data_IF_163786738925
#
_entry.id   IF_163786738925
#
_cell.length_a   1.000
_cell.length_b   1.000
_cell.length_c   1.000
_cell.angle_alpha   90.00
_cell.angle_beta   90.00
_cell.angle_gamma   90.00
#
_symmetry.space_group_name_H-M   'P 1'
#
loop_
_entity.id
_entity.type
_entity.pdbx_description
1 polymer ?
#
# COMPACT_ATOMS: atom_id res chain seq x y z
N UNK A 1 43.24 52.27 -3.87
CA UNK A 1 43.66 50.53 -4.59
C UNK A 1 42.36 50.07 -3.22
N UNK A 2 41.62 50.17 -2.83
CA UNK A 2 41.85 49.05 -1.80
C UNK A 2 39.87 49.27 -2.12
N UNK A 3 39.81 50.70 -1.87
CA UNK A 3 37.89 50.16 -2.42
C UNK A 3 37.63 49.87 -3.93
N UNK A 4 38.39 49.68 -4.58
CA UNK A 4 38.32 49.61 -6.13
C UNK A 4 38.23 47.79 -5.98
N UNK A 5 39.55 47.31 -5.25
CA UNK A 5 38.96 45.76 -4.89
C UNK A 5 37.93 45.23 -4.38
N UNK A 6 37.39 45.52 -3.34
CA UNK A 6 36.23 45.59 -2.79
C UNK A 6 35.29 45.53 -3.43
N UNK A 7 34.62 46.72 -4.11
CA UNK A 7 33.95 46.50 -5.18
C UNK A 7 33.67 45.34 -6.48
N UNK A 8 34.87 45.74 -7.08
CA UNK A 8 35.14 44.45 -8.27
C UNK A 8 34.78 43.04 -7.16
N UNK A 9 35.39 42.40 -6.07
CA UNK A 9 34.87 41.38 -5.62
C UNK A 9 33.70 41.04 -5.17
N UNK A 10 32.91 42.28 -5.00
CA UNK A 10 31.31 42.41 -4.59
C UNK A 10 30.53 41.95 -6.01
N UNK A 11 31.36 42.55 -7.05
CA UNK A 11 30.27 42.24 -8.19
C UNK A 11 30.88 40.76 -9.02
N UNK A 12 32.21 40.60 -8.38
CA UNK A 12 32.14 38.54 -9.38
C UNK A 12 31.41 37.82 -8.15
N UNK A 13 31.70 38.39 -6.82
CA UNK A 13 30.57 37.55 -6.38
C UNK A 13 28.96 37.17 -6.48
N UNK A 14 28.28 38.40 -6.80
CA UNK A 14 26.65 38.52 -7.68
C UNK A 14 26.87 37.89 -8.67
N UNK A 15 27.73 37.93 -9.63
CA UNK A 15 27.87 37.23 -10.80
C UNK A 15 27.87 36.12 -11.09
N UNK A 16 29.00 35.28 -9.83
CA UNK A 16 29.00 33.66 -9.38
C UNK A 16 27.79 33.30 -8.92
N UNK A 17 26.68 33.97 -8.11
CA UNK A 17 25.46 33.46 -7.44
C UNK A 17 24.64 33.65 -8.33
N UNK A 18 24.52 34.29 -9.50
CA UNK A 18 23.40 34.45 -10.32
C UNK A 18 23.83 33.20 -11.60
N UNK A 19 24.73 32.46 -11.75
CA UNK A 19 25.22 31.95 -12.49
C UNK A 19 25.13 30.37 -12.51
N UNK A 20 25.29 30.37 -10.48
CA UNK A 20 25.33 28.66 -10.11
C UNK A 20 23.60 29.05 -10.10
N UNK A 21 23.12 29.47 -9.54
CA UNK A 21 21.41 29.90 -9.51
C UNK A 21 20.68 29.25 -10.71
N UNK A 22 21.22 29.64 -12.60
CA UNK A 22 20.73 29.80 -13.47
C UNK A 22 21.79 28.52 -13.75
N UNK A 23 22.48 27.36 -13.28
CA UNK A 23 22.74 26.48 -13.51
C UNK A 23 22.53 25.54 -12.97
N UNK A 24 21.68 25.47 -11.56
CA UNK A 24 21.09 24.49 -10.74
C UNK A 24 19.46 24.87 -11.25
N UNK A 25 18.91 25.58 -11.61
CA UNK A 25 17.82 25.57 -11.78
C UNK A 25 17.37 24.77 -13.64
N UNK A 26 18.83 24.64 -14.76
CA UNK A 26 19.04 24.35 -15.70
C UNK A 26 19.16 22.86 -15.11
N UNK A 27 19.66 22.18 -14.02
CA UNK A 27 19.57 21.11 -13.82
C UNK A 27 18.32 20.60 -13.15
N UNK A 28 17.95 21.03 -12.64
CA UNK A 28 16.78 20.95 -11.93
C UNK A 28 15.65 20.43 -12.82
N UNK A 29 15.54 21.16 -13.90
CA UNK A 29 14.82 20.84 -15.00
C UNK A 29 14.77 20.11 -15.94
N UNK A 30 16.19 19.59 -16.08
CA UNK A 30 16.71 18.19 -16.75
C UNK A 30 16.29 17.24 -15.97
N UNK A 31 16.38 17.22 -14.30
CA UNK A 31 15.89 15.97 -13.50
C UNK A 31 14.62 15.86 -12.95
N UNK A 32 13.85 17.18 -13.25
CA UNK A 32 12.46 17.16 -13.46
C UNK A 32 11.91 16.22 -14.95
N UNK A 33 12.97 16.76 -16.09
CA UNK A 33 12.05 16.06 -17.44
C UNK A 33 12.13 14.40 -17.41
N UNK A 34 14.04 14.17 -16.87
CA UNK A 34 13.92 12.74 -16.75
C UNK A 34 13.15 11.94 -16.10
N UNK A 35 13.02 12.57 -14.63
CA UNK A 35 11.72 11.76 -13.52
C UNK A 35 10.40 11.72 -14.07
N UNK A 36 9.80 12.27 -14.77
CA UNK A 36 8.55 12.44 -15.66
C UNK A 36 8.60 11.59 -16.33
N UNK A 37 9.73 11.10 -17.11
CA UNK A 37 9.95 10.60 -18.68
C UNK A 37 9.89 9.23 -17.73
N UNK A 38 10.89 8.90 -16.64
CA UNK A 38 10.73 7.61 -16.48
C UNK A 38 9.61 7.38 -15.87
N UNK A 39 9.00 7.62 -15.35
CA UNK A 39 7.38 7.43 -14.85
C UNK A 39 6.30 7.18 -15.46
N UNK A 40 7.00 7.88 -16.90
CA UNK A 40 5.94 7.21 -18.08
C UNK A 40 6.24 6.28 -18.43
N UNK A 41 7.87 5.65 -18.91
CA UNK A 41 8.19 4.63 -19.29
C UNK A 41 7.41 3.41 -18.07
N UNK A 42 7.92 4.01 -16.70
CA UNK A 42 7.68 2.78 -15.74
C UNK A 42 5.77 2.53 -15.98
N UNK A 43 5.19 4.11 -16.75
CA UNK A 43 3.55 3.65 -16.73
C UNK A 43 2.93 2.51 -18.02
N UNK A 44 3.64 3.29 -18.81
CA UNK A 44 3.56 2.63 -20.45
C UNK A 44 4.07 0.73 -20.15
N UNK A 45 5.32 0.73 -19.58
CA UNK A 45 5.44 -1.16 -19.11
C UNK A 45 4.22 -1.51 -17.87
N UNK A 46 3.80 -1.10 -17.18
CA UNK A 46 2.90 -1.66 -16.57
C UNK A 46 1.38 -1.72 -17.46
N UNK A 47 1.10 -0.72 -18.39
CA UNK A 47 -0.21 -1.07 -19.08
C UNK A 47 0.26 -2.18 -19.98
N UNK A 48 1.22 -3.42 -20.37
CA UNK A 48 1.10 -4.20 -20.80
C UNK A 48 1.00 -5.66 -20.21
N UNK A 49 0.38 -5.62 -19.07
CA UNK A 49 -0.15 -6.69 -18.23
C UNK A 49 -1.19 -6.26 -18.15
N UNK A 50 -2.42 -7.21 -18.88
CA UNK A 50 -4.03 -7.40 -18.56
C UNK A 50 -4.34 -7.32 -17.53
N UNK A 51 -3.49 -7.68 -16.76
CA UNK A 51 -3.93 -7.68 -14.52
C UNK A 51 -4.22 -5.57 -14.32
N UNK A 52 -3.40 -4.91 -14.89
CA UNK A 52 -3.88 -3.52 -14.58
C UNK A 52 -5.07 -2.45 -15.65
N UNK A 53 -6.19 -2.79 -15.12
CA UNK A 53 -7.00 -1.48 -15.42
C UNK A 53 -6.38 -0.41 -16.17
N UNK A 54 -6.88 -0.36 -17.80
CA UNK A 54 -6.03 0.85 -18.11
C UNK A 54 -6.94 2.65 -17.31
N UNK A 55 -7.29 2.52 -16.79
CA UNK A 55 -8.00 3.41 -16.16
C UNK A 55 -6.98 3.96 -14.72
N UNK A 56 -6.35 3.21 -13.78
CA UNK A 56 -5.43 3.15 -13.22
C UNK A 56 -4.37 3.31 -13.21
N UNK A 57 -3.39 3.42 -14.13
CA UNK A 57 -2.32 3.92 -14.84
C UNK A 57 -2.28 5.69 -14.86
N UNK A 58 -2.95 5.79 -16.02
CA UNK A 58 -3.16 7.65 -16.04
C UNK A 58 -3.14 7.96 -14.76
N UNK A 59 -3.74 7.37 -14.11
CA UNK A 59 -4.26 8.38 -12.24
C UNK A 59 -2.61 8.43 -11.52
N UNK A 60 -2.35 7.35 -11.49
CA UNK A 60 -0.73 7.18 -11.22
C UNK A 60 0.13 8.07 -11.72
N UNK A 61 0.32 7.87 -13.34
CA UNK A 61 1.18 8.67 -14.18
C UNK A 61 0.76 10.33 -13.67
N UNK A 62 -0.43 10.78 -13.52
CA UNK A 62 -0.54 12.28 -13.20
C UNK A 62 -0.09 13.00 -11.94
N UNK A 63 -0.49 11.93 -10.75
CA UNK A 63 0.22 12.09 -9.74
C UNK A 63 1.60 12.49 -9.74
N UNK A 64 2.29 11.42 -9.53
CA UNK A 64 3.66 11.01 -10.17
C UNK A 64 4.34 12.91 -10.87
N UNK A 65 3.47 12.98 -11.96
CA UNK A 65 4.06 14.31 -12.74
C UNK A 65 3.98 15.90 -11.85
N UNK A 66 2.62 15.09 -11.31
CA UNK A 66 1.97 16.66 -10.11
C UNK A 66 3.35 16.46 -9.06
N UNK A 67 3.33 15.43 -8.26
CA UNK A 67 4.55 16.05 -6.94
C UNK A 67 5.94 16.37 -7.66
N UNK A 68 6.47 15.51 -8.72
CA UNK A 68 7.93 15.95 -9.64
C UNK A 68 7.87 17.47 -10.14
N UNK A 69 6.63 17.61 -10.55
CA UNK A 69 6.61 19.21 -11.14
C UNK A 69 6.99 19.97 -9.64
N UNK A 70 5.64 20.19 -8.84
CA UNK A 70 5.68 20.83 -7.73
C UNK A 70 7.15 20.88 -6.57
N UNK A 71 7.74 19.45 -6.98
CA UNK A 71 9.02 19.35 -5.72
C UNK A 71 9.63 20.05 -6.57
N UNK A 72 10.02 20.42 -8.11
CA UNK A 72 10.71 21.10 -9.15
C UNK A 72 10.43 22.37 -9.19
N UNK A 73 9.51 23.06 -8.83
CA UNK A 73 9.18 24.23 -8.72
C UNK A 73 9.69 25.02 -7.01
N UNK A 74 9.52 24.35 -6.50
CA UNK A 74 10.16 24.62 -4.50
C UNK A 74 11.46 24.76 -5.26
N UNK A 75 12.25 23.89 -5.49
CA UNK A 75 13.42 24.19 -5.77
C UNK A 75 14.19 25.07 -6.79
N UNK A 76 13.55 25.26 -7.53
CA UNK A 76 13.66 26.43 -8.46
C UNK A 76 13.91 27.99 -8.00
N UNK A 77 12.85 28.12 -6.75
CA UNK A 77 12.07 28.70 -6.19
C UNK A 77 12.98 29.16 -5.45
N UNK A 78 13.26 28.06 -4.26
CA UNK A 78 14.97 28.06 -3.22
C UNK A 78 16.15 28.23 -3.60
N UNK A 79 16.05 28.37 -4.87
CA UNK A 79 17.32 28.76 -5.79
C UNK A 79 17.72 30.61 -5.96
N UNK A 80 16.70 30.55 -6.14
CA UNK A 80 16.56 32.08 -6.51
C UNK A 80 16.14 32.61 -4.93
N UNK A 81 16.43 32.39 -4.19
CA UNK A 81 16.23 33.25 -2.93
C UNK A 81 14.80 33.57 -2.41
N UNK A 82 13.72 33.15 -3.05
CA UNK A 82 12.24 33.49 -2.94
C UNK A 82 11.72 32.37 -1.40
N UNK A 83 11.77 33.03 -0.98
CA UNK A 83 10.86 32.40 0.64
C UNK A 83 9.61 32.11 0.37
N UNK A 84 9.89 30.17 -0.20
CA UNK A 84 9.08 28.78 -0.16
C UNK A 84 7.92 28.91 1.35
N UNK A 85 8.55 29.74 2.25
CA UNK A 85 7.78 29.11 4.11
C UNK A 85 6.14 28.92 3.53
N UNK A 86 5.89 30.16 3.11
CA UNK A 86 4.09 30.37 2.69
C UNK A 86 3.74 29.64 2.24
N UNK A 87 4.28 28.79 0.84
CA UNK A 87 3.52 27.87 -0.27
C UNK A 87 4.11 26.32 0.64
N UNK A 88 4.86 26.22 1.13
CA UNK A 88 5.13 24.82 1.69
C UNK A 88 4.09 24.85 2.37
N UNK A 89 3.83 25.54 3.48
CA UNK A 89 2.78 25.93 4.80
C UNK A 89 1.56 25.11 4.46
N UNK A 90 1.02 26.11 3.05
CA UNK A 90 -0.34 25.90 2.33
C UNK A 90 -0.28 24.19 1.46
N UNK A 91 1.13 23.48 1.24
CA UNK A 91 1.03 22.09 1.18
C UNK A 91 1.06 21.71 1.92
N UNK A 92 1.52 21.88 2.59
CA UNK A 92 1.56 21.18 3.77
C UNK A 92 0.06 21.04 4.34
N UNK A 93 -0.37 21.95 4.32
CA UNK A 93 -1.92 21.31 4.91
C UNK A 93 -2.76 20.90 4.10
N UNK A 94 -2.72 21.19 2.70
CA UNK A 94 -3.48 20.69 1.64
C UNK A 94 -2.44 18.73 1.38
N UNK A 95 -1.50 18.95 1.76
CA UNK A 95 -0.91 17.17 2.13
C UNK A 95 -1.86 16.57 3.14
N UNK A 96 -1.83 17.00 4.74
CA UNK A 96 -2.86 16.46 5.83
C UNK A 96 -3.91 16.28 5.23
N UNK A 97 -4.89 17.17 4.54
CA UNK A 97 -6.33 17.01 4.17
C UNK A 97 -6.30 15.92 2.57
N UNK A 98 -5.34 15.38 1.89
CA UNK A 98 -5.36 14.55 1.30
C UNK A 98 -5.11 13.13 1.76
N UNK A 99 -3.95 12.84 2.89
CA UNK A 99 -3.36 12.18 3.48
C UNK A 99 -4.54 11.61 4.07
N UNK A 100 -5.24 12.64 5.03
CA UNK A 100 -6.32 11.63 5.20
C UNK A 100 -7.73 10.82 4.80
N UNK A 101 -8.01 11.82 3.37
CA UNK A 101 -8.73 11.25 2.51
C UNK A 101 -8.38 10.01 1.87
N UNK A 102 -7.00 9.84 1.79
CA UNK A 102 -5.92 8.37 1.37
C UNK A 102 -6.06 7.80 1.93
N UNK A 103 -5.86 7.83 3.59
CA UNK A 103 -5.94 6.79 5.27
C UNK A 103 -6.59 5.42 4.60
N UNK A 104 -7.71 5.12 4.30
CA UNK A 104 -8.39 3.87 3.99
C UNK A 104 -7.35 3.14 3.06
N UNK A 105 -7.21 3.81 2.10
CA UNK A 105 -6.77 3.27 0.62
C UNK A 105 -5.52 2.66 1.24
N UNK A 106 -4.71 4.02 1.65
CA UNK A 106 -3.19 3.28 1.83
C UNK A 106 -2.91 2.21 3.49
N UNK A 107 -4.09 2.02 4.38
CA UNK A 107 -4.46 1.19 5.41
C UNK A 107 -4.47 -0.33 4.40
N UNK A 108 -5.26 -0.49 3.69
CA UNK A 108 -5.90 -1.63 2.82
C UNK A 108 -4.54 -2.23 2.19
N UNK A 109 -3.72 -1.54 1.64
CA UNK A 109 -2.69 -1.70 0.83
C UNK A 109 -0.97 -1.76 1.65
N UNK A 110 -1.15 -1.71 2.94
CA UNK A 110 -0.32 -1.87 3.84
C UNK A 110 -1.00 -3.19 4.30
N UNK A 111 -2.11 -3.20 5.14
CA UNK A 111 -2.56 -4.32 5.41
C UNK A 111 -2.65 -5.61 4.42
N UNK A 112 -2.68 -5.92 3.40
CA UNK A 112 -1.90 -6.80 2.12
C UNK A 112 -0.91 -7.47 2.30
N UNK A 113 0.52 -6.33 2.23
CA UNK A 113 1.93 -6.38 2.67
C UNK A 113 1.84 -7.00 3.95
N UNK A 114 1.36 -6.67 5.06
CA UNK A 114 1.61 -7.84 6.19
C UNK A 114 0.85 -8.51 6.34
N UNK A 115 -0.51 -8.80 5.43
CA UNK A 115 -1.29 -10.16 5.29
C UNK A 115 -0.32 -11.42 4.59
N UNK A 116 0.34 -11.21 3.55
CA UNK A 116 1.19 -11.35 2.96
C UNK A 116 2.73 -11.74 3.25
N UNK A 117 3.26 -11.33 4.25
CA UNK A 117 4.79 -11.25 4.95
C UNK A 117 4.23 -12.74 5.81
N UNK A 118 3.44 -12.17 7.38
CA UNK A 118 3.06 -12.92 7.79
C UNK A 118 2.31 -14.77 7.48
N UNK A 119 2.32 -14.51 6.37
CA UNK A 119 1.57 -15.75 6.30
C UNK A 119 0.32 -16.15 6.80
N UNK A 120 -0.78 -15.47 7.14
CA UNK A 120 -1.91 -15.38 7.97
C UNK A 120 -2.86 -16.68 7.60
N UNK A 121 -3.01 -16.80 5.97
CA UNK A 121 -3.53 -17.36 5.11
C UNK A 121 -3.18 -17.33 3.54
N UNK A 122 -3.31 -18.03 2.92
CA UNK A 122 -3.31 -18.39 1.48
C UNK A 122 -4.49 -18.97 0.74
N UNK A 123 -4.17 -18.75 -0.09
CA UNK A 123 -5.21 -19.15 -1.65
C UNK A 123 -5.27 -20.53 -1.49
N UNK A 124 -6.46 -20.56 -1.01
CA UNK A 124 -6.87 -22.18 -1.11
C UNK A 124 -7.31 -22.27 0.81
N UNK A 125 -6.61 -21.70 1.42
CA UNK A 125 -7.03 -21.89 3.26
C UNK A 125 -8.22 -21.94 3.22
N UNK A 126 -9.20 -22.89 4.17
CA UNK A 126 -10.58 -22.51 5.01
C UNK A 126 -10.36 -21.77 5.99
N UNK A 127 -10.98 -20.41 6.30
CA UNK A 127 -10.42 -19.12 7.25
C UNK A 127 -12.12 -18.65 7.82
N UNK A 128 -11.86 -18.78 9.02
CA UNK A 128 -13.21 -18.35 9.70
C UNK A 128 -12.86 -16.65 10.50
N UNK A 129 -13.33 -15.56 10.29
CA UNK A 129 -13.34 -14.35 10.80
C UNK A 129 -14.22 -14.32 11.56
N UNK A 130 -13.80 -12.99 12.86
CA UNK A 130 -14.28 -12.76 13.68
C UNK A 130 -15.85 -12.33 14.00
N UNK A 131 -16.16 -11.79 12.69
CA UNK A 131 -17.61 -11.63 11.91
C UNK A 131 -18.46 -12.40 12.18
N UNK A 132 -18.14 -13.63 11.78
CA UNK A 132 -18.65 -15.54 11.91
C UNK A 132 -18.63 -15.64 10.49
N UNK A 133 -18.17 -15.20 8.92
CA UNK A 133 -18.42 -15.86 8.01
C UNK A 133 -17.01 -16.89 7.94
N UNK A 134 -17.55 -17.92 7.30
CA UNK A 134 -16.36 -19.01 6.99
C UNK A 134 -16.51 -19.51 5.85
N UNK A 135 -15.12 -19.62 5.32
CA UNK A 135 -15.46 -19.99 3.82
C UNK A 135 -13.70 -19.96 3.26
N UNK A 136 -13.68 -20.04 2.04
CA UNK A 136 -12.19 -20.89 1.61
C UNK A 136 -11.61 -19.35 0.78
N UNK A 137 -10.28 -18.97 0.89
CA UNK A 137 -9.72 -18.00 0.29
C UNK A 137 -9.69 -18.16 -1.31
N UNK A 138 -10.12 -17.16 -1.90
CA UNK A 138 -10.73 -17.47 -3.67
C UNK A 138 -9.32 -16.48 -3.93
N UNK A 139 -9.32 -15.59 -3.59
CA UNK A 139 -8.31 -14.40 -3.77
C UNK A 139 -7.65 -13.36 -3.03
N UNK A 140 -6.32 -13.01 -2.76
CA UNK A 140 -5.86 -12.00 -2.20
C UNK A 140 -5.49 -11.12 -3.21
N UNK A 141 -6.54 -10.13 -3.61
CA UNK A 141 -6.01 -8.68 -4.16
C UNK A 141 -5.69 -7.72 -3.43
N UNK A 142 -4.79 -6.49 -3.95
CA UNK A 142 -3.93 -5.63 -3.66
C UNK A 142 -4.93 -5.11 -2.24
N UNK A 143 -6.16 -4.88 -1.99
CA UNK A 143 -7.06 -3.78 -1.05
C UNK A 143 -8.41 -4.72 -0.10
N UNK A 144 -8.19 -6.16 -0.92
CA UNK A 144 -8.77 -7.10 -0.06
C UNK A 144 -8.72 -8.31 -0.59
N UNK A 145 -9.56 -9.48 0.12
CA UNK A 145 -9.45 -10.88 -0.03
C UNK A 145 -10.31 -11.20 -0.02
N UNK A 146 -11.08 -12.02 -1.06
CA UNK A 146 -12.07 -12.69 -1.24
C UNK A 146 -12.35 -13.96 -0.92
N UNK A 147 -13.77 -14.36 -0.19
CA UNK A 147 -13.34 -15.51 0.54
C UNK A 147 -15.16 -16.38 0.01
N UNK A 148 -15.41 -17.40 -0.29
CA UNK A 148 -16.44 -17.87 -0.96
C UNK A 148 -16.64 -18.92 0.42
N UNK A 149 -18.49 -18.25 0.90
CA UNK A 149 -18.78 -19.27 1.61
C UNK A 149 -19.12 -20.66 1.36
N UNK A 150 -19.94 -21.15 1.57
CA UNK A 150 -20.49 -22.65 1.91
C UNK A 150 -21.74 -22.61 0.82
N UNK A 151 -22.29 -21.49 1.10
CA UNK A 151 -23.66 -21.40 0.19
C UNK A 151 -23.04 -20.72 -0.96
N UNK A 152 -22.11 -20.70 -1.23
CA UNK A 152 -21.20 -20.48 -2.55
C UNK A 152 -21.65 -18.86 -3.07
N UNK A 153 -21.65 -18.06 -1.53
CA UNK A 153 -21.51 -16.34 -1.74
C UNK A 153 -20.15 -15.90 -1.92
N UNK A 154 -19.65 -14.99 -2.47
CA UNK A 154 -18.34 -14.34 -2.27
C UNK A 154 -18.39 -13.28 -1.48
N UNK A 155 -17.55 -13.43 -0.32
CA UNK A 155 -17.96 -12.07 0.34
C UNK A 155 -16.02 -11.56 0.12
N UNK A 156 -16.33 -10.01 -0.01
CA UNK A 156 -15.04 -9.37 -0.29
C UNK A 156 -14.97 -8.72 1.22
N UNK A 157 -13.72 -9.11 1.92
CA UNK A 157 -12.97 -8.27 2.74
C UNK A 157 -12.14 -7.59 2.60
N UNK A 158 -12.16 -5.71 3.02
CA UNK A 158 -10.99 -5.43 2.86
C UNK A 158 -9.83 -5.86 3.86
N UNK A 159 -8.44 -5.98 3.01
CA UNK A 159 -7.19 -6.20 3.99
C UNK A 159 -6.85 -5.12 5.34
N UNK A 160 -7.09 -4.37 5.53
CA UNK A 160 -6.40 -3.40 6.41
C UNK A 160 -7.88 -4.09 7.62
N UNK A 161 -8.83 -4.77 7.77
CA UNK A 161 -9.96 -5.01 8.45
C UNK A 161 -9.06 -6.47 8.75
N UNK A 162 -8.86 -7.49 7.71
CA UNK A 162 -8.23 -8.77 8.04
C UNK A 162 -7.05 -8.96 8.86
N UNK A 163 -6.45 -7.61 8.53
CA UNK A 163 -4.59 -7.38 9.18
C UNK A 163 -4.91 -7.23 11.18
N UNK A 164 -6.37 -6.95 11.17
CA UNK A 164 -6.09 -6.51 12.53
C UNK A 164 -7.55 -7.37 13.31
N UNK A 165 -8.15 -8.16 12.75
CA UNK A 165 -9.08 -9.10 13.11
C UNK A 165 -8.33 -10.35 13.30
N UNK A 166 -9.14 -11.07 14.22
CA UNK A 166 -9.08 -12.60 14.41
C UNK A 166 -9.20 -13.55 13.79
N UNK A 167 -8.55 -14.01 12.74
CA UNK A 167 -8.61 -14.91 11.84
C UNK A 167 -8.11 -16.54 12.22
N UNK A 168 -9.30 -17.58 12.49
CA UNK A 168 -8.81 -18.87 12.72
C UNK A 168 -8.19 -19.21 11.22
N UNK A 169 -7.02 -19.97 10.76
CA UNK A 169 -6.98 -20.46 9.87
C UNK A 169 -7.08 -22.25 10.19
N UNK A 170 -8.45 -22.57 9.55
CA UNK A 170 -8.64 -24.25 9.45
C UNK A 170 -7.84 -24.91 8.52
N UNK A 171 -6.93 -24.63 8.24
CA UNK A 171 -5.73 -25.41 6.75
C UNK A 171 -4.32 -25.74 7.20
N UNK A 172 -4.06 -24.41 7.86
CA UNK A 172 -2.94 -24.34 8.32
C UNK A 172 -2.56 -24.55 10.16
N UNK A 173 -1.28 -24.89 10.70
CA UNK A 173 -0.55 -26.04 10.25
C UNK A 173 -0.59 -27.22 9.68
N UNK A 174 -1.96 -27.65 9.59
CA UNK A 174 -2.66 -29.29 9.66
C UNK A 174 -3.94 -28.99 9.68
N UNK A 175 -4.44 -29.79 8.58
CA UNK A 175 -6.34 -29.91 7.78
C UNK A 175 -6.26 -30.59 9.16
N UNK A 176 -5.95 -31.43 10.08
CA UNK A 176 -6.25 -32.19 10.54
C UNK A 176 -6.80 -31.55 12.14
N UNK A 177 -8.10 -32.05 12.09
CA UNK A 177 -8.88 -31.30 13.30
C UNK A 177 -9.41 -32.11 14.12
N UNK A 178 -9.53 -31.82 15.92
CA UNK A 178 -9.97 -32.44 17.20
C UNK A 178 -11.90 -32.28 16.17
N UNK A 179 -12.35 -33.28 16.50
CA UNK A 179 -13.91 -33.33 16.37
C UNK A 179 -14.42 -33.68 17.71
N UNK A 180 -14.99 -33.43 18.19
CA UNK A 180 -15.75 -34.08 19.27
C UNK A 180 -17.27 -34.18 19.25
N UNK A 181 -17.44 -35.38 18.94
CA UNK A 181 -19.02 -35.72 18.95
C UNK A 181 -19.79 -36.48 20.06
N UNK A 182 -20.76 -35.81 20.82
CA UNK A 182 -21.12 -36.42 21.78
C UNK A 182 -22.46 -37.59 21.56
N UNK A 183 -22.16 -38.29 22.01
CA UNK A 183 -23.47 -39.71 21.77
C UNK A 183 -24.39 -39.71 23.01
N UNK A 184 -25.13 -40.16 22.42
CA UNK A 184 -26.34 -40.26 23.38
C UNK A 184 -26.47 -41.85 23.73
N UNK A 185 -26.42 -42.55 25.08
CA UNK A 185 -26.40 -44.12 24.68
C UNK A 185 -27.67 -43.96 25.79
N UNK A 186 -28.58 -44.62 25.65
CA UNK A 186 -29.61 -45.67 26.94
C UNK A 186 -28.83 -45.82 28.21
N UNK A 187 -29.34 -45.97 29.43
CA UNK A 187 -29.07 -45.83 30.34
C UNK A 187 -28.42 -47.61 30.98
N UNK A 188 -29.29 -48.60 30.13
CA UNK A 188 -28.72 -50.27 30.71
C UNK A 188 -28.33 -50.63 29.16
N UNK A 189 -27.32 -49.30 28.62
CA UNK A 189 -26.67 -50.13 27.85
C UNK A 189 -24.93 -50.33 28.64
N UNK A 190 -24.31 -51.66 27.53
CA UNK A 190 -23.19 -52.19 28.25
C UNK A 190 -22.12 -50.97 27.35
N UNK A 191 -21.59 -50.37 28.37
CA UNK A 191 -20.49 -48.94 28.17
C UNK A 191 -19.34 -49.46 27.23
N UNK A 192 -18.95 -50.70 27.46
CA UNK A 192 -17.58 -51.90 26.84
C UNK A 192 -18.01 -51.81 25.55
N UNK A 193 -19.28 -52.56 24.82
CA UNK A 193 -19.87 -52.61 24.01
C UNK A 193 -20.12 -51.21 23.46
N UNK A 194 -20.35 -50.43 23.94
CA UNK A 194 -20.68 -49.08 23.31
C UNK A 194 -19.31 -48.13 22.54
N UNK A 195 -18.28 -48.58 23.45
CA UNK A 195 -16.84 -48.24 23.30
C UNK A 195 -16.19 -48.89 21.91
N UNK A 196 -16.53 -50.16 21.53
CA UNK A 196 -15.87 -50.94 20.74
C UNK A 196 -16.61 -50.79 19.42
N UNK A 197 -17.88 -50.45 19.69
CA UNK A 197 -19.11 -50.05 18.36
C UNK A 197 -18.61 -48.63 18.03
N UNK A 198 -18.38 -47.68 18.50
CA UNK A 198 -17.73 -46.31 18.29
C UNK A 198 -16.36 -46.35 17.72
N UNK A 199 -15.52 -46.99 17.63
CA UNK A 199 -14.42 -47.09 17.62
C UNK A 199 -14.19 -47.93 16.52
N UNK A 200 -14.74 -48.30 15.82
CA UNK A 200 -14.75 -49.22 14.61
C UNK A 200 -15.72 -48.51 13.47
N UNK A 201 -15.95 -47.34 14.02
CA UNK A 201 -17.25 -46.45 12.60
C UNK A 201 -15.79 -45.08 12.92
#
# INVERSE_FOLDING_TARGET
>A
GAVAGISLLGVVSAYASELRAALVTVLAVLWVYALTRLGRRVSDEATQDDRFDNQVVPIFQNVWTAVVLGVGFFLVLSVWNIDVTPLLASAGILGIVLGLAARDTIANFFGSIALYADRTYAVGDYVVLESGERGRVEDVSIRSTDIRTREDLLVTVPNSRLNTATIVNESTPERERRIEVTVGIAYDSDLEHVETVLRDV
#
